data_IF_935330459111
#
_entry.id   IF_935330459111
#
_cell.length_a   1.000
_cell.length_b   1.000
_cell.length_c   1.000
_cell.angle_alpha   90.00
_cell.angle_beta   90.00
_cell.angle_gamma   90.00
#
_symmetry.space_group_name_H-M   'P 1'
#
loop_
_entity.id
_entity.type
_entity.pdbx_description
1 polymer ?
#
# COMPACT_ATOMS: atom_id res chain seq x y z
N UNK A 1 -5.53 9.10 -9.43
CA UNK A 1 -3.86 8.45 -10.01
C UNK A 1 -4.37 7.39 -10.54
N UNK A 2 -3.36 7.05 -11.34
CA UNK A 2 -3.03 5.71 -11.53
C UNK A 2 -1.39 5.04 -11.75
N UNK A 3 -1.20 4.08 -11.04
CA UNK A 3 0.10 4.08 -10.86
C UNK A 3 -0.04 2.43 -11.16
N UNK A 4 0.96 2.01 -12.39
CA UNK A 4 0.59 -0.04 -12.17
C UNK A 4 -0.49 -0.24 -12.04
N UNK A 5 -1.76 -0.04 -12.52
CA UNK A 5 -3.00 -0.29 -12.13
C UNK A 5 -3.76 -1.04 -13.32
N UNK A 6 -3.27 -1.70 -14.62
CA UNK A 6 -3.53 -2.48 -14.93
C UNK A 6 -2.85 -3.79 -14.92
N UNK A 7 -4.33 -5.06 -14.22
CA UNK A 7 -3.76 -5.80 -13.57
C UNK A 7 -3.21 -6.70 -14.52
N UNK A 8 -3.64 -6.44 -16.03
CA UNK A 8 -3.32 -7.80 -16.97
C UNK A 8 -2.18 -8.03 -17.34
N UNK A 9 -1.33 -6.55 -16.93
CA UNK A 9 0.33 -6.34 -17.21
C UNK A 9 0.78 -7.10 -16.01
N UNK A 10 2.16 -7.73 -16.60
CA UNK A 10 3.33 -7.91 -15.11
C UNK A 10 4.02 -6.86 -14.90
N UNK A 11 3.67 -6.10 -13.42
CA UNK A 11 4.61 -5.38 -13.33
C UNK A 11 5.62 -6.15 -12.27
N UNK A 12 6.63 -5.44 -12.25
CA UNK A 12 8.28 -5.77 -11.29
C UNK A 12 8.42 -3.98 -10.63
N UNK A 13 8.17 -3.83 -9.34
CA UNK A 13 8.68 -2.84 -8.75
C UNK A 13 9.88 -3.78 -7.41
N UNK A 14 10.94 -2.15 -8.28
CA UNK A 14 12.23 -2.04 -7.18
C UNK A 14 11.50 -1.40 -5.39
N UNK A 15 10.98 -1.92 -4.74
CA UNK A 15 10.58 -0.53 -3.73
C UNK A 15 11.72 0.02 -2.63
N UNK A 16 12.81 -0.28 -3.12
CA UNK A 16 14.09 0.69 -2.54
C UNK A 16 14.41 1.28 -3.02
N UNK A 17 14.04 1.64 -4.69
CA UNK A 17 14.35 2.65 -5.19
C UNK A 17 13.15 3.83 -5.52
N UNK A 18 12.14 3.62 -4.39
CA UNK A 18 11.05 4.40 -4.35
C UNK A 18 11.28 5.37 -3.03
N UNK A 19 11.01 6.57 -3.80
CA UNK A 19 10.91 7.51 -2.57
C UNK A 19 10.01 7.36 -1.42
N UNK A 20 10.51 8.13 -0.42
CA UNK A 20 8.89 7.70 0.67
C UNK A 20 8.29 8.87 0.32
N UNK A 21 7.39 8.74 0.54
CA UNK A 21 6.11 9.96 0.42
C UNK A 21 5.16 9.94 1.69
N UNK A 22 4.77 11.38 2.34
CA UNK A 22 4.00 11.18 3.64
C UNK A 22 2.74 10.87 3.31
N UNK A 23 2.30 10.23 4.18
CA UNK A 23 0.67 9.62 4.49
C UNK A 23 -0.43 10.84 5.16
N UNK A 24 -1.56 10.62 4.99
CA UNK A 24 -2.33 11.66 5.83
C UNK A 24 -2.70 11.72 7.45
N UNK A 25 -1.87 10.71 7.69
CA UNK A 25 -1.46 9.75 9.17
C UNK A 25 -0.30 10.24 9.53
N UNK A 26 -0.34 11.12 10.73
CA UNK A 26 0.94 11.70 11.03
C UNK A 26 1.72 10.76 11.41
N UNK A 27 3.43 10.63 10.99
CA UNK A 27 4.39 9.77 11.38
C UNK A 27 4.20 9.04 10.65
N UNK A 28 3.18 8.55 9.46
CA UNK A 28 3.31 7.28 8.72
C UNK A 28 3.76 7.86 7.08
N UNK A 29 4.87 7.17 6.91
CA UNK A 29 5.60 7.31 5.36
C UNK A 29 4.89 5.77 4.18
N UNK A 30 5.21 6.56 2.90
CA UNK A 30 4.65 4.98 2.35
C UNK A 30 5.40 5.44 1.12
N UNK A 31 5.24 4.31 0.24
CA UNK A 31 6.11 3.53 -1.20
C UNK A 31 4.98 3.07 -2.06
N UNK A 32 4.45 3.52 -2.68
CA UNK A 32 3.36 3.17 -3.87
C UNK A 32 3.46 2.06 -4.77
N UNK A 33 3.28 0.75 -4.20
CA UNK A 33 3.50 -0.31 -5.54
C UNK A 33 2.34 -0.02 -6.70
N UNK A 34 1.16 -0.11 -6.61
CA UNK A 34 -0.06 0.38 -7.34
C UNK A 34 -0.95 1.37 -6.57
N UNK A 35 -1.76 1.83 -7.53
CA UNK A 35 -2.66 2.71 -7.26
C UNK A 35 -3.37 2.58 -8.53
N UNK A 36 -5.03 2.80 -7.96
CA UNK A 36 -6.34 2.72 -8.81
C UNK A 36 -7.03 4.08 -8.36
N UNK A 37 -7.70 5.24 -8.70
CA UNK A 37 -8.32 5.80 -8.12
C UNK A 37 -7.98 7.06 -7.52
N UNK A 38 -8.87 7.99 -6.83
CA UNK A 38 -9.04 9.03 -6.56
C UNK A 38 -9.00 9.03 -4.62
N UNK A 39 -10.00 9.36 -4.21
CA UNK A 39 -10.52 9.54 -2.58
C UNK A 39 -10.43 7.79 -1.85
N UNK A 40 -11.07 7.37 -2.89
CA UNK A 40 -11.33 5.74 -2.99
C UNK A 40 -10.50 5.28 -3.90
N UNK A 41 -9.60 4.48 -3.29
CA UNK A 41 -8.92 3.64 -4.07
C UNK A 41 -8.38 2.30 -3.72
N UNK A 42 -8.26 1.16 -4.60
CA UNK A 42 -7.08 0.37 -4.47
C UNK A 42 -6.06 0.74 -4.66
N UNK A 43 -5.21 0.14 -3.61
CA UNK A 43 -3.51 0.54 -3.56
C UNK A 43 -3.04 -0.61 -2.52
N UNK A 44 -1.88 -0.53 -3.58
CA UNK A 44 -0.55 -1.86 -2.74
C UNK A 44 0.72 -0.71 -2.62
N UNK A 45 1.13 -1.02 -1.20
CA UNK A 45 2.04 0.05 -0.22
C UNK A 45 2.93 -0.51 0.55
N UNK A 46 3.97 0.13 0.42
CA UNK A 46 5.03 -0.51 1.73
C UNK A 46 5.01 0.72 2.92
N UNK A 47 4.66 0.28 4.17
CA UNK A 47 4.53 1.85 4.50
C UNK A 47 5.56 1.71 6.05
N UNK A 48 5.73 2.34 6.25
CA UNK A 48 6.71 2.70 7.33
C UNK A 48 6.11 4.11 8.54
N UNK A 49 6.36 3.11 10.00
CA UNK A 49 5.72 3.67 10.92
C UNK A 49 6.69 4.29 11.53
N UNK A 50 6.82 5.72 12.21
CA UNK A 50 8.00 6.22 12.89
C UNK A 50 7.15 5.77 14.59
N UNK A 51 8.36 5.84 15.55
CA UNK A 51 8.02 5.29 16.36
C UNK A 51 7.15 6.03 17.11
N UNK A 52 5.69 5.39 17.83
CA UNK A 52 5.09 5.97 18.50
C UNK A 52 3.43 6.11 17.56
N UNK A 53 3.80 6.10 16.21
CA UNK A 53 2.88 6.51 15.09
C UNK A 53 1.67 4.78 15.23
N UNK A 54 0.41 5.76 14.80
CA UNK A 54 -0.76 4.55 14.83
C UNK A 54 -1.63 5.30 13.86
N UNK A 55 -2.66 4.37 12.96
CA UNK A 55 -3.50 4.89 12.46
C UNK A 55 -4.75 5.05 13.51
N UNK A 56 -5.46 5.91 13.36
CA UNK A 56 -6.93 5.27 13.95
C UNK A 56 -7.76 4.44 13.19
N UNK A 57 -8.59 4.48 14.32
CA UNK A 57 -9.88 3.18 14.06
C UNK A 57 -10.20 3.37 12.59
N UNK A 58 -10.25 2.03 12.16
CA UNK A 58 -11.18 2.85 10.66
C UNK A 58 -11.46 1.31 9.85
N UNK A 59 -12.38 1.24 9.31
CA UNK A 59 -13.44 0.23 8.61
C UNK A 59 -12.55 -0.16 7.41
N UNK A 60 -12.18 -1.23 7.26
CA UNK A 60 -11.81 -2.08 6.04
C UNK A 60 -13.27 -2.46 5.36
N UNK A 61 -13.23 -1.34 4.12
CA UNK A 61 -14.27 -1.35 2.70
C UNK A 61 -13.61 -2.34 1.77
N UNK A 62 -13.52 -3.66 2.08
CA UNK A 62 -13.63 -4.39 0.65
C UNK A 62 -15.11 -4.48 -0.41
N UNK A 63 -14.60 -3.46 -1.30
CA UNK A 63 -15.60 -3.83 -2.73
C UNK A 63 -14.79 -5.04 -3.41
N UNK A 64 -16.22 -6.31 -3.72
CA UNK A 64 -15.81 -7.40 -4.32
C UNK A 64 -15.42 -6.79 -5.32
N UNK A 65 -13.41 -6.90 -5.59
CA UNK A 65 -12.95 -6.47 -6.89
C UNK A 65 -13.52 -7.45 -8.00
N UNK A 66 -14.62 -6.68 -8.58
CA UNK A 66 -15.27 -7.40 -10.36
C UNK A 66 -13.79 -8.03 -10.86
N UNK A 67 -13.32 -9.02 -10.62
CA UNK A 67 -12.56 -9.86 -11.35
C UNK A 67 -12.59 -10.27 -12.44
N UNK A 68 -12.55 -8.73 -13.58
CA UNK A 68 -12.70 -9.56 -14.78
C UNK A 68 -12.23 -10.51 -15.76
N UNK A 69 -11.53 -11.31 -14.57
CA UNK A 69 -10.34 -12.63 -14.74
C UNK A 69 -10.14 -13.14 -13.91
N UNK A 70 -11.01 -14.46 -13.62
CA UNK A 70 -10.29 -15.28 -12.07
C UNK A 70 -9.47 -16.54 -12.43
N UNK A 71 -8.58 -16.25 -13.52
CA UNK A 71 -7.02 -16.17 -13.28
C UNK A 71 -5.64 -15.26 -12.55
N UNK A 72 -6.51 -13.84 -12.88
CA UNK A 72 -5.78 -12.75 -12.09
C UNK A 72 -5.61 -12.71 -10.78
N UNK A 73 -6.90 -13.56 -9.81
CA UNK A 73 -6.50 -13.77 -8.81
C UNK A 73 -5.26 -14.14 -7.60
N UNK A 74 -4.66 -13.03 -8.12
CA UNK A 74 -3.47 -12.85 -7.02
C UNK A 74 -3.86 -12.02 -6.05
N UNK A 75 -4.43 -12.57 -4.82
CA UNK A 75 -4.39 -11.78 -3.40
C UNK A 75 -3.50 -10.46 -3.60
N UNK A 76 -4.05 -9.70 -2.67
CA UNK A 76 -3.23 -9.46 -1.40
C UNK A 76 -4.22 -8.15 -0.79
N UNK A 77 -4.87 -8.36 0.46
CA UNK A 77 -4.68 -7.78 1.42
C UNK A 77 -2.85 -7.54 2.26
N UNK A 78 -2.15 -6.69 2.11
CA UNK A 78 -1.40 -6.79 3.05
C UNK A 78 -0.68 -5.67 3.58
N UNK A 79 -1.00 -4.97 4.54
CA UNK A 79 -0.47 -4.04 5.56
C UNK A 79 1.03 -5.35 5.79
N UNK A 80 2.14 -5.18 5.35
CA UNK A 80 3.04 -5.63 5.58
C UNK A 80 3.85 -4.65 6.58
N UNK A 81 3.68 -4.50 7.80
CA UNK A 81 4.76 -4.23 8.74
C UNK A 81 5.65 -4.40 8.81
N UNK A 82 6.78 -3.99 8.62
CA UNK A 82 8.35 -3.96 9.09
C UNK A 82 8.54 -2.66 10.15
N UNK A 83 7.81 -2.78 11.51
CA UNK A 83 8.40 -2.12 12.23
C UNK A 83 9.78 -2.21 12.51
N UNK A 84 10.62 -1.35 12.02
CA UNK A 84 12.02 -1.11 12.15
C UNK A 84 12.20 -0.41 13.80
N UNK A 85 12.80 -1.70 14.33
CA UNK A 85 12.93 -1.54 15.68
C UNK A 85 14.24 -0.56 15.72
N UNK A 86 14.34 0.22 15.23
CA UNK A 86 15.60 1.24 16.02
C UNK A 86 15.98 1.07 17.84
N UNK A 87 16.56 0.08 17.91
CA UNK A 87 16.85 0.44 19.37
C UNK A 87 17.79 2.04 19.66
N UNK A 88 17.54 2.43 20.37
CA UNK A 88 18.25 3.51 20.01
C UNK A 88 18.94 3.00 21.21
N UNK A 89 20.09 3.09 21.24
CA UNK A 89 21.17 3.40 22.69
C UNK A 89 21.20 4.71 23.43
#
# INVERSE_FOLDING_TARGET
MALNSDLSQRCVVNSHTLDWVASPAAGVSRRLLERDGGEVARATSVVSYAQGSAFDAHAHVSAPLKLRDPAAAARLCVVAVRADHHRAD
#
